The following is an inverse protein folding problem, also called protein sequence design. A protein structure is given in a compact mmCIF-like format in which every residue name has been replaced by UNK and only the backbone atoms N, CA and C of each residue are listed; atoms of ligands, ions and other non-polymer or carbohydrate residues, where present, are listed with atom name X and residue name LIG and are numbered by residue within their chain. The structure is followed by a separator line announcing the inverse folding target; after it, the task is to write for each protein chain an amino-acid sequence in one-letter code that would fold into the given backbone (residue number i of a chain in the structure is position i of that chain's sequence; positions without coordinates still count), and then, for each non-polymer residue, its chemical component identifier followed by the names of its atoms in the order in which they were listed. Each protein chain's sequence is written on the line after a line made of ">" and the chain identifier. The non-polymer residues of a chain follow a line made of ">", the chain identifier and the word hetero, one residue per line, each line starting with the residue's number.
data_IF_699689858705
#
_entry.id   IF_699689858705
#
_cell.length_a   1.000
_cell.length_b   1.000
_cell.length_c   1.000
_cell.angle_alpha   90.00
_cell.angle_beta   90.00
_cell.angle_gamma   90.00
#
_symmetry.space_group_name_H-M   'P 1'
#
loop_
_entity.id
_entity.type
_entity.pdbx_description
1 polymer ?
#
# COMPACT_ATOMS: atom_id res chain seq x y z
N UNK A 1 27.43 9.73 1.37
CA UNK A 1 26.11 9.28 2.11
C UNK A 1 26.52 9.41 3.85
N UNK A 2 28.25 9.03 3.84
CA UNK A 2 27.81 8.99 5.25
C UNK A 2 28.16 10.07 6.54
N UNK A 3 29.24 10.95 5.51
CA UNK A 3 29.21 12.34 6.21
C UNK A 3 27.52 12.91 6.80
N UNK A 4 26.84 13.08 6.03
CA UNK A 4 25.57 14.01 5.82
C UNK A 4 24.62 13.28 7.09
N UNK A 5 24.88 11.74 7.88
CA UNK A 5 24.07 11.34 8.71
C UNK A 5 24.57 11.75 10.05
N UNK A 6 26.18 11.73 10.01
CA UNK A 6 26.88 12.23 11.64
C UNK A 6 26.69 13.49 11.62
N UNK A 7 26.38 15.11 10.62
CA UNK A 7 26.29 16.17 10.60
C UNK A 7 24.93 16.38 11.29
N UNK A 8 24.20 15.48 10.46
CA UNK A 8 22.53 15.74 11.27
C UNK A 8 22.65 15.61 12.71
N UNK A 9 23.21 14.16 12.82
CA UNK A 9 23.21 13.60 14.60
C UNK A 9 24.15 14.49 15.31
N UNK A 10 24.96 15.62 14.75
CA UNK A 10 25.52 16.97 15.50
C UNK A 10 24.69 17.36 15.85
N UNK A 11 23.78 18.02 14.62
CA UNK A 11 23.26 19.54 14.67
C UNK A 11 21.93 19.09 15.46
N UNK A 12 21.51 18.13 15.92
CA UNK A 12 20.38 17.37 16.80
C UNK A 12 20.97 17.47 18.32
N UNK A 13 22.05 17.03 18.10
CA UNK A 13 22.73 16.71 19.71
C UNK A 13 23.08 17.95 20.15
N UNK A 14 23.55 19.45 19.44
CA UNK A 14 23.54 20.40 20.05
C UNK A 14 22.66 21.72 20.61
N UNK A 15 21.51 20.99 19.77
CA UNK A 15 20.18 21.88 19.96
C UNK A 15 18.88 21.59 20.75
N UNK A 16 19.15 19.85 20.88
CA UNK A 16 18.23 19.30 21.64
C UNK A 16 18.58 18.03 22.82
N UNK A 17 17.68 17.51 22.87
CA UNK A 17 18.24 16.32 24.25
C UNK A 17 19.03 15.04 23.68
N UNK A 18 20.32 14.79 23.92
CA UNK A 18 20.82 13.88 23.08
C UNK A 18 20.40 12.21 23.30
N UNK A 19 19.45 12.43 23.85
CA UNK A 19 18.44 10.98 24.17
C UNK A 19 17.03 11.63 23.03
N UNK A 20 16.91 12.30 22.10
CA UNK A 20 15.67 12.47 21.46
C UNK A 20 15.98 11.72 20.30
N UNK A 21 17.27 11.18 19.47
CA UNK A 21 17.64 10.20 18.74
C UNK A 21 18.61 9.37 19.24
N UNK A 22 17.90 7.92 19.70
CA UNK A 22 19.01 6.66 19.59
C UNK A 22 19.40 5.91 18.79
N UNK A 23 20.49 5.61 18.85
CA UNK A 23 20.59 4.23 17.76
C UNK A 23 21.67 3.62 18.59
N UNK A 24 21.71 1.80 18.31
CA UNK A 24 21.75 0.92 18.74
C UNK A 24 22.70 0.63 17.97
N UNK A 25 24.11 0.38 18.79
CA UNK A 25 25.07 -0.05 17.58
C UNK A 25 25.35 -1.48 17.44
N UNK A 26 24.48 -2.14 18.11
CA UNK A 26 25.42 -3.29 18.15
C UNK A 26 23.68 -3.99 17.16
N UNK A 27 24.20 -4.93 16.29
CA UNK A 27 23.73 -5.31 15.01
C UNK A 27 23.18 -6.93 15.80
N UNK A 28 23.36 -7.83 16.42
CA UNK A 28 23.24 -8.59 17.71
C UNK A 28 21.20 -8.65 17.65
N UNK A 29 21.07 -9.86 16.68
CA UNK A 29 18.89 -10.06 16.60
C UNK A 29 18.83 -10.07 17.97
N UNK A 30 19.08 -10.69 19.17
CA UNK A 30 19.18 -10.28 20.53
C UNK A 30 17.95 -9.34 20.71
N UNK A 31 18.72 -8.23 20.83
CA UNK A 31 18.43 -6.50 20.98
C UNK A 31 16.89 -6.59 20.07
N UNK A 32 16.63 -6.68 19.07
CA UNK A 32 15.21 -6.96 18.44
C UNK A 32 13.97 -7.89 19.32
N UNK A 33 14.56 -9.16 19.91
CA UNK A 33 13.60 -9.50 20.92
C UNK A 33 13.57 -8.76 22.36
N UNK A 34 14.63 -7.88 22.79
CA UNK A 34 14.61 -7.31 23.81
C UNK A 34 13.41 -6.03 23.51
N UNK A 35 13.58 -5.32 22.50
CA UNK A 35 12.64 -4.22 22.03
C UNK A 35 11.48 -4.64 22.21
N UNK A 36 11.02 -5.97 21.27
CA UNK A 36 9.65 -6.32 21.44
C UNK A 36 9.34 -6.29 23.09
N UNK A 37 9.97 -6.58 24.04
CA UNK A 37 8.90 -6.78 25.27
C UNK A 37 9.10 -5.41 26.00
N UNK A 38 9.78 -4.39 26.07
CA UNK A 38 9.95 -3.74 26.36
C UNK A 38 8.78 -2.28 26.36
N UNK A 39 7.56 -2.62 27.18
CA UNK A 39 6.13 -2.61 27.24
C UNK A 39 6.39 -1.19 28.26
N UNK A 40 6.33 -0.27 27.87
CA UNK A 40 6.15 1.23 29.07
C UNK A 40 7.47 1.82 29.21
N UNK A 41 8.29 1.43 27.83
CA UNK A 41 9.72 2.02 27.28
C UNK A 41 9.32 2.41 26.29
N UNK A 42 9.12 1.54 24.93
CA UNK A 42 8.54 2.12 24.15
C UNK A 42 6.87 1.78 23.55
N UNK A 43 6.04 3.09 23.39
CA UNK A 43 5.18 3.54 23.03
C UNK A 43 4.33 2.47 21.66
N UNK A 44 5.55 2.51 20.40
CA UNK A 44 5.31 1.96 19.23
C UNK A 44 6.42 1.53 18.47
N UNK A 45 6.69 0.47 17.87
CA UNK A 45 7.50 -0.54 16.91
C UNK A 45 7.39 -0.39 15.55
N UNK A 46 7.67 0.26 14.51
CA UNK A 46 7.37 0.71 13.33
C UNK A 46 8.61 -0.46 12.50
N UNK A 47 7.91 -1.79 12.19
CA UNK A 47 9.35 -2.43 11.81
C UNK A 47 9.48 -2.29 10.03
N UNK A 48 10.79 -2.07 9.75
CA UNK A 48 11.38 -2.30 8.66
C UNK A 48 12.03 -3.55 8.27
N UNK A 49 11.76 -4.33 6.86
CA UNK A 49 12.76 -5.44 6.57
C UNK A 49 11.93 -6.62 5.92
N UNK A 50 12.35 -7.38 5.62
CA UNK A 50 11.68 -8.62 4.61
C UNK A 50 10.64 -9.50 5.57
N UNK A 51 9.64 -9.75 5.02
CA UNK A 51 8.02 -10.88 6.00
C UNK A 51 8.84 -11.69 6.87
N UNK A 52 9.84 -12.09 6.85
CA UNK A 52 9.64 -13.31 7.58
C UNK A 52 10.18 -12.58 9.26
N UNK A 53 11.34 -11.26 9.28
CA UNK A 53 11.22 -10.43 10.56
C UNK A 53 9.94 -9.70 11.02
N UNK A 54 8.88 -9.68 9.94
CA UNK A 54 7.85 -8.64 9.88
C UNK A 54 6.80 -9.86 11.05
N UNK A 55 6.72 -10.74 10.44
CA UNK A 55 5.42 -11.86 11.27
C UNK A 55 6.67 -12.33 12.49
N UNK A 56 7.77 -12.28 12.60
CA UNK A 56 8.54 -12.46 13.81
C UNK A 56 8.29 -11.48 15.04
N UNK A 57 7.78 -10.66 14.58
CA UNK A 57 7.66 -9.48 15.07
C UNK A 57 6.39 -9.19 15.48
N UNK A 58 5.32 -9.49 14.71
CA UNK A 58 3.64 -9.67 14.71
C UNK A 58 3.17 -10.65 15.49
N UNK A 59 3.95 -12.00 15.68
CA UNK A 59 4.26 -13.12 16.53
C UNK A 59 4.53 -12.89 18.12
N UNK A 60 5.36 -12.52 18.21
CA UNK A 60 5.99 -11.74 19.87
C UNK A 60 6.17 -10.76 20.40
N UNK A 61 5.52 -9.28 19.67
CA UNK A 61 5.81 -8.02 19.78
C UNK A 61 4.42 -7.84 21.34
N UNK A 62 4.95 -7.69 22.29
CA UNK A 62 4.03 -7.14 23.17
C UNK A 62 3.77 -5.05 23.16
N UNK A 63 4.58 -4.89 22.43
CA UNK A 63 4.82 -3.47 21.92
C UNK A 63 3.98 -3.13 21.11
N UNK A 64 3.03 -2.43 20.83
CA UNK A 64 2.20 -1.94 19.74
C UNK A 64 2.93 -1.70 18.52
N UNK A 65 2.22 -2.29 17.14
CA UNK A 65 3.06 -2.45 15.90
C UNK A 65 2.06 -1.32 15.03
N UNK A 66 3.11 -0.81 14.52
CA UNK A 66 2.51 -0.04 12.95
C UNK A 66 3.33 -0.82 11.50
N UNK A 67 2.51 -1.66 11.41
CA UNK A 67 3.33 -2.75 10.48
C UNK A 67 3.23 -2.45 8.73
N UNK A 68 3.44 -2.96 7.77
CA UNK A 68 3.40 -3.29 6.36
C UNK A 68 3.88 -4.43 6.18
N UNK A 69 3.25 -4.93 5.48
CA UNK A 69 3.53 -6.91 5.24
C UNK A 69 4.06 -6.70 3.80
N UNK A 70 3.13 -6.71 2.24
CA UNK A 70 3.10 -6.70 1.54
C UNK A 70 2.19 -5.63 0.52
N UNK A 71 2.70 -5.13 -0.26
CA UNK A 71 1.70 -4.35 -1.19
C UNK A 71 1.06 -5.10 -2.32
N UNK A 72 0.37 -5.58 -2.06
CA UNK A 72 -0.36 -5.80 -3.48
C UNK A 72 -1.65 -5.37 -3.93
N UNK A 73 -1.85 -4.33 -4.34
CA UNK A 73 -2.51 -3.12 -5.17
C UNK A 73 -2.99 -3.80 -6.60
N UNK A 74 -4.45 -3.54 -6.53
CA UNK A 74 -5.04 -3.43 -7.68
C UNK A 74 -5.82 -2.28 -8.17
N UNK A 75 -5.88 -2.36 -9.66
CA UNK A 75 -6.80 -1.53 -10.68
C UNK A 75 -7.68 -2.23 -11.14
N UNK A 76 -8.86 -1.66 -10.52
CA UNK A 76 -10.21 -2.16 -11.57
C UNK A 76 -10.18 -1.27 -13.18
N UNK A 77 -10.83 -1.43 -13.78
CA UNK A 77 -11.06 -0.71 -15.12
C UNK A 77 -12.42 -0.97 -15.55
N UNK A 78 -13.36 -0.05 -14.88
CA UNK A 78 -14.72 -0.47 -15.03
C UNK A 78 -15.39 -0.45 -16.56
N UNK A 79 -16.46 -0.89 -17.45
CA UNK A 79 -17.07 -0.73 -18.63
C UNK A 79 -17.43 0.93 -18.88
N UNK A 80 -16.99 1.10 -20.54
CA UNK A 80 -17.02 2.83 -20.72
C UNK A 80 -16.37 3.47 -19.88
N UNK A 81 -15.17 3.24 -18.80
CA UNK A 81 -14.30 4.05 -19.06
C UNK A 81 -13.03 4.27 -20.32
N UNK A 82 -12.76 5.42 -20.50
CA UNK A 82 -12.18 5.65 -21.57
C UNK A 82 -10.38 5.29 -21.22
N UNK A 83 -9.81 4.15 -22.81
CA UNK A 83 -9.33 3.36 -22.87
C UNK A 83 -7.80 3.93 -22.58
N UNK A 84 -7.55 5.67 -23.41
CA UNK A 84 -6.34 6.10 -23.17
C UNK A 84 -6.12 6.51 -22.35
N UNK A 85 -7.15 6.86 -21.02
CA UNK A 85 -7.31 7.13 -19.28
C UNK A 85 -6.61 5.62 -19.02
N UNK A 86 -7.63 4.91 -18.93
CA UNK A 86 -6.86 3.50 -18.25
C UNK A 86 -5.77 2.85 -18.76
N UNK A 87 -4.93 3.05 -20.20
CA UNK A 87 -3.74 2.93 -20.34
C UNK A 87 -2.50 3.51 -19.78
N UNK A 88 -2.46 5.23 -19.73
CA UNK A 88 -2.10 5.97 -18.93
C UNK A 88 -1.99 5.67 -17.01
N UNK A 89 -3.29 5.34 -16.35
CA UNK A 89 -3.31 5.62 -15.55
C UNK A 89 -2.69 4.08 -14.66
N UNK A 90 -2.83 2.63 -15.47
CA UNK A 90 -2.20 1.61 -15.68
C UNK A 90 -0.95 1.12 -15.80
N UNK A 91 -0.49 1.76 -16.86
CA UNK A 91 1.40 2.43 -17.10
C UNK A 91 2.01 2.83 -15.84
N UNK A 92 1.16 3.86 -15.44
CA UNK A 92 1.90 4.54 -14.52
C UNK A 92 1.63 3.70 -12.84
N UNK A 93 1.03 2.90 -12.56
CA UNK A 93 0.27 2.62 -11.24
C UNK A 93 1.71 1.10 -11.30
N UNK A 94 1.77 0.72 -12.80
CA UNK A 94 2.48 -0.41 -12.50
C UNK A 94 4.21 -0.29 -12.47
N UNK A 95 4.37 0.29 -13.49
CA UNK A 95 5.70 1.18 -14.41
C UNK A 95 5.98 2.05 -14.15
N UNK A 96 6.23 3.14 -13.30
CA UNK A 96 6.51 3.89 -12.83
C UNK A 96 7.72 4.17 -11.73
N UNK A 97 7.39 2.99 -10.95
CA UNK A 97 8.55 2.15 -10.02
C UNK A 97 7.68 1.03 -9.61
N UNK A 98 8.48 -0.13 -10.29
CA UNK A 98 7.53 -1.73 -10.08
C UNK A 98 8.04 -1.74 -8.75
N UNK A 99 8.88 -1.94 -8.21
CA UNK A 99 9.40 -2.24 -6.95
C UNK A 99 8.72 -1.34 -5.76
N UNK A 100 8.02 -0.64 -5.39
CA UNK A 100 7.54 0.24 -4.40
C UNK A 100 6.30 -0.74 -4.07
N UNK A 101 5.54 -0.83 -2.82
CA UNK A 101 4.22 -1.40 -2.36
C UNK A 101 2.91 -1.03 -2.84
N UNK A 102 3.13 0.37 -3.37
CA UNK A 102 2.39 1.29 -3.79
C UNK A 102 1.71 0.54 -5.61
N UNK A 103 2.78 0.20 -6.05
CA UNK A 103 3.14 -0.83 -7.43
C UNK A 103 1.35 -1.45 -7.87
N UNK A 104 0.36 -1.60 -9.07
CA UNK A 104 -0.67 -2.17 -8.86
C UNK A 104 0.25 -3.67 -9.48
N UNK A 105 -0.01 -4.67 -8.72
CA UNK A 105 0.03 -6.03 -8.92
C UNK A 105 -0.72 -6.90 -9.90
N UNK A 106 -2.27 -6.52 -9.69
CA UNK A 106 -3.51 -7.29 -10.33
C UNK A 106 -3.99 -6.14 -10.83
N UNK A 107 -4.18 -6.38 -12.30
CA UNK A 107 -5.33 -5.55 -13.09
C UNK A 107 -6.34 -6.41 -13.17
N UNK A 108 -7.66 -5.82 -12.51
CA UNK A 108 -8.55 -6.19 -13.24
C UNK A 108 -9.50 -5.84 -14.20
N UNK A 109 -10.10 -6.26 -15.36
CA UNK A 109 -10.97 -5.98 -16.63
C UNK A 109 -12.52 -6.15 -16.52
N UNK A 110 -13.09 -5.22 -16.51
CA UNK A 110 -15.06 -5.54 -16.84
C UNK A 110 -14.77 -6.36 -17.91
N UNK A 111 -15.25 -7.40 -18.25
CA UNK A 111 -15.48 -7.92 -19.24
C UNK A 111 -16.50 -7.50 -20.58
N UNK A 112 -17.22 -6.65 -20.81
CA UNK A 112 -17.78 -5.64 -21.13
C UNK A 112 -17.35 -5.04 -21.99
N UNK A 113 -15.55 -4.51 -21.86
CA UNK A 113 -14.75 -3.57 -22.66
C UNK A 113 -13.89 -4.82 -23.70
N UNK A 114 -14.44 -3.67 -25.03
CA UNK A 114 -13.74 -4.73 -25.90
C UNK A 114 -12.40 -5.25 -26.32
N UNK A 115 -11.96 -6.03 -26.98
CA UNK A 115 -10.97 -7.09 -27.16
C UNK A 115 -9.84 -6.21 -27.97
N UNK A 116 -10.22 -4.92 -28.43
CA UNK A 116 -9.35 -3.91 -28.62
C UNK A 116 -9.12 -3.09 -28.11
N UNK A 117 -9.92 -2.84 -27.54
CA UNK A 117 -9.81 -1.58 -25.89
C UNK A 117 -8.91 -2.46 -24.93
N UNK A 118 -9.10 -3.54 -24.73
CA UNK A 118 -8.38 -4.57 -23.55
C UNK A 118 -6.77 -4.18 -24.41
N UNK A 119 -6.45 -4.65 -25.94
CA UNK A 119 -5.22 -4.91 -26.74
C UNK A 119 -4.64 -3.54 -26.58
N UNK A 120 -5.14 -2.63 -26.28
CA UNK A 120 -4.66 -1.32 -26.50
C UNK A 120 -3.94 -0.71 -24.97
N UNK A 121 -4.72 -1.65 -24.19
CA UNK A 121 -4.29 -1.05 -22.78
C UNK A 121 -3.08 -2.48 -22.38
N UNK A 122 -3.39 -3.47 -22.61
CA UNK A 122 -2.21 -4.39 -21.75
C UNK A 122 -0.57 -4.38 -23.29
N UNK A 123 -0.77 -3.60 -24.92
CA UNK A 123 0.50 -3.25 -25.52
C UNK A 123 0.75 -1.98 -25.11
N UNK A 124 0.00 -1.14 -24.51
CA UNK A 124 0.92 -0.04 -23.89
C UNK A 124 2.15 -0.33 -22.78
N UNK A 125 1.22 -1.27 -21.95
CA UNK A 125 2.30 -2.00 -20.91
C UNK A 125 3.32 -2.96 -21.04
N UNK A 126 3.51 -3.47 -22.19
CA UNK A 126 4.22 -4.76 -22.69
C UNK A 126 5.12 -3.92 -23.66
N UNK A 127 4.85 -2.65 -24.34
CA UNK A 127 5.43 -1.89 -25.12
C UNK A 127 6.68 -1.90 -24.52
N UNK A 128 6.36 -1.69 -23.12
CA UNK A 128 7.50 -1.06 -21.81
C UNK A 128 8.16 -1.82 -21.42
N UNK A 129 8.31 -3.54 -21.44
CA UNK A 129 8.51 -4.39 -21.13
C UNK A 129 7.80 -5.03 -19.93
N UNK A 130 6.55 -4.82 -19.75
CA UNK A 130 5.96 -5.60 -18.65
C UNK A 130 5.90 -7.03 -18.73
N UNK A 131 5.96 -8.30 -18.34
CA UNK A 131 5.23 -9.29 -18.78
C UNK A 131 3.42 -9.37 -17.72
N UNK A 132 2.48 -9.82 -19.18
CA UNK A 132 1.72 -9.86 -18.89
C UNK A 132 1.07 -11.30 -18.67
N UNK A 133 0.63 -11.72 -17.35
CA UNK A 133 0.30 -12.93 -16.82
C UNK A 133 -0.93 -13.05 -16.27
N UNK A 134 -2.13 -14.21 -17.44
CA UNK A 134 -3.59 -13.95 -17.65
C UNK A 134 -4.43 -14.98 -16.86
N UNK A 135 -5.28 -14.62 -16.78
CA UNK A 135 -6.06 -15.49 -16.50
C UNK A 135 -7.13 -16.56 -18.14
N UNK A 136 -7.78 -17.49 -18.08
CA UNK A 136 -7.99 -18.12 -18.67
C UNK A 136 -9.10 -17.16 -19.77
N UNK A 137 -9.71 -16.37 -19.58
CA UNK A 137 -10.89 -15.45 -20.25
C UNK A 137 -9.75 -14.52 -21.09
N UNK A 138 -8.68 -14.39 -20.29
CA UNK A 138 -7.82 -13.27 -21.09
C UNK A 138 -7.31 -13.73 -21.94
N UNK A 139 -6.58 -15.01 -22.00
CA UNK A 139 -6.34 -15.38 -23.45
C UNK A 139 -6.82 -15.82 -24.45
N UNK A 140 -8.19 -16.09 -24.27
CA UNK A 140 -9.17 -16.61 -25.36
C UNK A 140 -9.23 -15.08 -26.02
N UNK A 141 -9.05 -13.89 -25.97
CA UNK A 141 -8.83 -12.28 -26.35
C UNK A 141 -7.54 -11.62 -26.16
N UNK A 142 -6.33 -12.02 -26.23
CA UNK A 142 -5.46 -11.69 -26.16
C UNK A 142 -4.33 -12.55 -25.58
N UNK A 143 -2.79 -12.34 -26.47
CA UNK A 143 -2.01 -12.83 -26.25
C UNK A 143 -0.97 -12.95 -25.03
N UNK A 144 -1.04 -13.53 -23.66
CA UNK A 144 -0.54 -13.76 -22.37
C UNK A 144 0.99 -14.16 -22.55
N UNK A 145 1.83 -13.82 -21.78
CA UNK A 145 3.37 -14.37 -21.41
C UNK A 145 2.92 -15.78 -21.07
N UNK A 146 2.49 -15.88 -19.84
CA UNK A 146 1.77 -17.08 -19.45
C UNK A 146 0.45 -17.04 -18.56
N UNK A 147 0.09 -18.34 -18.57
CA UNK A 147 -1.22 -18.16 -17.71
C UNK A 147 -0.83 -18.21 -16.39
N UNK A 148 -1.87 -17.55 -15.50
CA UNK A 148 -2.16 -17.00 -13.88
C UNK A 148 -2.28 -18.53 -13.10
N UNK A 149 -1.59 -18.87 -12.47
CA UNK A 149 -1.69 -19.61 -11.29
C UNK A 149 -2.75 -19.23 -9.92
N UNK A 150 -3.30 -19.85 -9.29
CA UNK A 150 -3.63 -18.79 -7.85
C UNK A 150 -2.65 -18.16 -7.15
N UNK A 151 -1.35 -18.73 -7.08
CA UNK A 151 -0.85 -18.31 -6.12
C UNK A 151 -0.27 -17.06 -7.37
N UNK A 152 -0.30 -16.51 -8.36
CA UNK A 152 -0.40 -15.65 -8.53
C UNK A 152 -0.45 -14.51 -8.47
N UNK A 153 -2.12 -14.11 -7.96
CA UNK A 153 -3.12 -13.56 -7.48
C UNK A 153 -2.43 -12.81 -5.90
N UNK A 154 -1.78 -13.43 -5.53
CA UNK A 154 -1.14 -13.17 -3.69
C UNK A 154 0.57 -13.02 -3.91
N UNK A 155 0.80 -12.79 -5.18
CA UNK A 155 2.43 -12.54 -5.09
C UNK A 155 2.29 -11.05 -5.60
N UNK A 156 3.35 -10.38 -4.73
CA UNK A 156 4.30 -9.23 -4.81
C UNK A 156 5.05 -9.19 -5.71
N UNK A 157 4.99 -9.00 -6.91
CA UNK A 157 6.18 -9.39 -7.96
C UNK A 157 7.45 -8.35 -7.96
N UNK A 158 7.09 -6.88 -7.61
CA UNK A 158 8.28 -5.68 -7.19
C UNK A 158 9.12 -6.08 -8.54
N UNK A 159 8.66 -5.93 -9.59
CA UNK A 159 9.37 -6.23 -11.24
C UNK A 159 8.14 -5.60 -12.14
N UNK A 160 8.79 -5.71 -13.22
CA UNK A 160 7.84 -5.36 -14.62
C UNK A 160 6.98 -6.49 -15.10
N UNK A 161 5.72 -7.28 -14.25
CA UNK A 161 4.87 -7.88 -13.96
C UNK A 161 3.92 -7.97 -13.79
N UNK A 162 2.76 -7.87 -14.08
CA UNK A 162 1.17 -7.85 -13.61
C UNK A 162 0.32 -8.91 -13.97
N UNK A 163 -0.39 -9.33 -13.03
CA UNK A 163 -1.69 -10.15 -13.41
C UNK A 163 -3.06 -9.80 -14.01
N UNK A 164 -3.57 -9.87 -14.95
CA UNK A 164 -4.91 -9.71 -15.30
C UNK A 164 -5.71 -10.79 -15.50
N UNK A 165 -6.60 -10.07 -14.63
CA UNK A 165 -8.11 -11.32 -14.75
C UNK A 165 -9.61 -10.19 -15.21
N UNK A 166 -10.14 -11.13 -16.11
CA UNK A 166 -11.23 -10.41 -16.83
C UNK A 166 -12.48 -10.79 -15.89
N UNK A 167 -13.15 -10.14 -15.70
CA UNK A 167 -14.71 -9.91 -14.06
C UNK A 167 -15.66 -9.21 -14.96
N UNK A 168 -16.74 -10.09 -14.13
CA UNK A 168 -17.99 -9.89 -14.67
C UNK A 168 -18.97 -8.09 -14.72
N UNK A 169 -18.20 -7.74 -13.48
CA UNK A 169 -18.86 -6.63 -12.60
C UNK A 169 -18.01 -6.06 -11.40
N UNK A 170 -18.68 -5.04 -11.17
CA UNK A 170 -17.69 -4.48 -9.85
C UNK A 170 -17.74 -5.59 -8.54
N UNK A 171 -19.29 -6.48 -8.33
CA UNK A 171 -19.06 -6.96 -7.45
C UNK A 171 -17.78 -7.97 -7.23
N UNK A 172 -17.55 -8.44 -8.46
CA UNK A 172 -16.82 -9.88 -8.66
C UNK A 172 -15.69 -8.99 -8.64
N UNK A 173 -15.44 -8.27 -8.91
CA UNK A 173 -13.61 -7.46 -8.58
C UNK A 173 -13.31 -6.97 -7.27
N UNK A 174 -14.40 -6.23 -6.02
CA UNK A 174 -14.57 -6.50 -4.84
C UNK A 174 -14.24 -7.81 -4.52
N UNK A 175 -15.07 -8.52 -4.50
CA UNK A 175 -14.46 -9.62 -3.95
C UNK A 175 -13.16 -10.45 -4.05
N UNK A 176 -12.59 -10.21 -5.13
CA UNK A 176 -11.30 -10.81 -5.93
C UNK A 176 -10.34 -10.00 -4.81
N UNK A 177 -10.52 -8.32 -4.83
CA UNK A 177 -9.86 -7.41 -3.91
C UNK A 177 -9.73 -7.86 -2.84
N UNK A 178 -10.87 -8.19 -1.91
CA UNK A 178 -11.32 -8.44 -0.62
C UNK A 178 -10.28 -9.70 -0.24
N UNK A 179 -10.33 -10.80 -1.13
CA UNK A 179 -9.79 -11.97 -1.13
C UNK A 179 -8.10 -12.43 -1.03
N UNK A 180 -7.53 -11.09 -1.91
CA UNK A 180 -6.29 -11.43 -2.25
C UNK A 180 -5.13 -9.74 -2.02
N UNK A 181 -6.40 -9.00 -1.99
CA UNK A 181 -5.10 -7.63 -1.22
C UNK A 181 -4.44 -7.76 -0.21
N UNK A 182 -3.66 -7.17 0.18
CA UNK A 182 -2.63 -6.66 1.24
C UNK A 182 -3.61 -6.11 2.06
N UNK A 183 -4.79 -5.30 1.66
CA UNK A 183 -4.77 -4.25 2.23
C UNK A 183 -4.43 -2.70 1.82
N UNK A 184 -3.62 -2.52 1.01
CA UNK A 184 -2.78 -1.50 1.34
C UNK A 184 -3.38 -0.63 0.17
N UNK A 185 -3.78 -0.61 -1.19
CA UNK A 185 -4.21 0.69 -2.13
C UNK A 185 -5.16 0.13 -3.39
N UNK A 186 -6.21 0.26 -3.82
CA UNK A 186 -6.47 -0.23 -4.93
C UNK A 186 -7.53 1.17 -5.26
N UNK A 187 -7.29 0.93 -6.79
CA UNK A 187 -7.93 1.89 -7.54
C UNK A 187 -9.03 1.23 -8.24
N UNK A 188 -9.96 2.23 -8.79
CA UNK A 188 -11.48 2.45 -9.70
C UNK A 188 -11.50 3.02 -10.56
N UNK A 189 -11.00 2.59 -11.81
CA UNK A 189 -11.12 3.41 -13.06
C UNK A 189 -12.63 3.51 -13.40
N UNK A 190 -13.13 4.07 -13.28
CA UNK A 190 -14.94 4.36 -13.55
C UNK A 190 -15.24 5.59 -13.75
N UNK A 191 -15.93 5.85 -14.72
CA UNK A 191 -17.05 7.42 -14.46
C UNK A 191 -18.76 6.96 -14.23
N UNK A 192 -18.90 5.93 -13.80
CA UNK A 192 -19.93 5.53 -13.21
C UNK A 192 -20.14 5.44 -11.36
N UNK A 193 -20.97 6.59 -11.16
CA UNK A 193 -21.03 6.82 -9.82
C UNK A 193 -21.90 5.51 -8.91
N UNK A 194 -22.30 5.09 -9.35
CA UNK A 194 -23.13 3.57 -8.87
C UNK A 194 -21.89 2.78 -8.24
N UNK A 195 -21.07 2.56 -9.16
CA UNK A 195 -19.89 1.51 -9.42
C UNK A 195 -18.62 1.85 -8.55
N UNK A 196 -18.13 3.55 -8.77
CA UNK A 196 -17.53 4.37 -7.73
C UNK A 196 -18.14 4.00 -5.90
N UNK A 197 -19.69 4.25 -5.91
CA UNK A 197 -19.63 4.55 -4.26
C UNK A 197 -20.02 2.98 -4.10
N UNK A 198 -20.09 1.43 -5.10
CA UNK A 198 -20.05 0.56 -4.87
C UNK A 198 -18.49 -0.10 -3.67
N UNK A 199 -17.59 0.31 -4.65
CA UNK A 199 -16.16 0.37 -4.88
C UNK A 199 -15.53 0.66 -3.19
N UNK A 200 -15.88 2.46 -3.25
CA UNK A 200 -15.60 2.54 -1.69
C UNK A 200 -16.21 2.17 -0.82
N UNK A 201 -17.81 1.93 -0.27
CA UNK A 201 -18.21 1.24 0.55
C UNK A 201 -17.88 -0.36 0.85
N UNK A 202 -17.33 -1.02 -0.21
CA UNK A 202 -17.19 -2.81 -0.16
C UNK A 202 -16.09 -3.16 -0.19
N UNK A 203 -14.57 -2.68 -0.51
CA UNK A 203 -13.22 -2.72 -0.23
C UNK A 203 -12.85 -2.22 0.75
N UNK A 204 -11.96 -3.02 1.82
CA UNK A 204 -11.54 -3.11 3.04
C UNK A 204 -10.33 -2.13 2.50
N UNK A 205 -9.64 -2.12 2.13
CA UNK A 205 -8.15 -1.43 2.02
C UNK A 205 -8.10 0.01 2.49
N UNK A 206 -6.87 0.19 3.05
CA UNK A 206 -6.46 1.16 3.57
C UNK A 206 -7.07 2.60 2.92
N UNK A 207 -6.65 2.66 1.29
CA UNK A 207 -6.23 3.87 0.51
C UNK A 207 -7.38 3.07 -0.77
N UNK A 208 -8.41 3.89 -0.70
CA UNK A 208 -9.16 3.35 -1.97
C UNK A 208 -9.14 5.13 -3.11
N UNK A 209 -9.18 4.58 -4.21
CA UNK A 209 -9.26 5.50 -5.29
C UNK A 209 -10.01 6.12 -6.33
N UNK A 210 -10.33 6.86 -7.04
CA UNK A 210 -11.43 6.56 -8.38
C UNK A 210 -10.13 7.43 -9.35
N UNK A 211 -10.07 6.64 -10.72
CA UNK A 211 -9.71 7.52 -11.26
C UNK A 211 -7.76 7.89 -10.95
N UNK A 212 -7.30 7.54 -10.62
CA UNK A 212 -6.38 7.90 -9.87
C UNK A 212 -5.03 6.29 -10.05
N UNK A 213 -3.68 6.13 -10.12
CA UNK A 213 -2.78 5.58 -10.15
C UNK A 213 -2.67 5.09 -8.43
N UNK A 214 -2.53 3.86 -8.14
CA UNK A 214 -1.79 3.31 -6.60
C UNK A 214 -0.80 4.03 -6.30
N UNK A 215 0.48 4.60 -7.20
CA UNK A 215 1.50 4.88 -6.70
C UNK A 215 0.98 6.66 -6.84
N UNK A 216 -0.05 7.00 -6.46
CA UNK A 216 -0.30 8.51 -5.74
C UNK A 216 -0.66 8.39 -4.34
N UNK A 217 -0.92 6.39 -3.41
CA UNK A 217 -0.91 6.86 -2.33
C UNK A 217 0.73 6.93 -1.31
N UNK A 218 1.01 8.34 -1.54
CA UNK A 218 2.11 8.49 -0.91
C UNK A 218 2.00 9.56 0.05
N UNK A 219 2.60 9.70 0.86
CA UNK A 219 2.32 11.14 2.46
C UNK A 219 3.16 12.11 1.83
N UNK A 220 3.74 12.45 1.16
CA UNK A 220 3.70 13.48 0.69
C UNK A 220 2.98 14.22 -0.25
N UNK A 221 2.56 13.29 -1.45
CA UNK A 221 1.11 13.47 -2.32
C UNK A 221 0.11 13.50 -1.09
N UNK A 222 -0.13 13.20 -0.29
CA UNK A 222 -1.30 13.11 0.51
C UNK A 222 -1.61 14.34 1.59
N UNK A 223 -0.01 15.50 0.99
CA UNK A 223 -0.03 16.83 2.19
C UNK A 223 0.99 16.15 3.29
N UNK A 224 1.06 15.25 3.81
CA UNK A 224 1.61 14.98 4.88
C UNK A 224 3.10 15.45 5.61
N UNK A 225 4.11 15.52 4.20
CA UNK A 225 5.18 16.57 4.34
C UNK A 225 5.94 15.17 4.43
N UNK A 226 5.92 14.06 5.07
CA UNK A 226 6.95 13.17 4.91
C UNK A 226 5.93 11.57 5.51
N UNK A 227 6.25 10.19 5.15
CA UNK A 227 5.68 9.38 5.64
C UNK A 227 6.94 8.27 6.15
N UNK A 228 7.06 7.91 7.19
CA UNK A 228 7.53 6.42 8.06
C UNK A 228 7.34 5.56 7.14
N UNK A 229 5.67 4.92 6.78
CA UNK A 229 5.12 3.57 6.01
C UNK A 229 3.84 3.81 5.85
N UNK A 230 3.39 3.00 4.99
CA UNK A 230 1.94 2.69 4.66
C UNK A 230 1.35 1.72 5.58
N UNK A 231 0.42 1.99 6.75
CA UNK A 231 0.22 0.52 7.57
C UNK A 231 -1.25 0.42 6.76
N UNK A 232 -1.24 -0.71 6.93
CA UNK A 232 -2.43 -1.55 6.12
C UNK A 232 -3.00 -2.14 8.04
N UNK A 233 -2.79 -1.96 8.92
CA UNK A 233 -3.62 -2.73 9.96
C UNK A 233 -4.92 -1.67 10.30
N UNK A 234 -5.94 -2.10 11.13
CA UNK A 234 -6.64 -1.53 11.50
C UNK A 234 -6.82 -0.68 12.77
N UNK A 235 -5.57 -0.87 13.56
CA UNK A 235 -5.82 -0.03 14.47
C UNK A 235 -5.00 1.26 14.71
N UNK A 236 -5.51 2.29 15.08
CA UNK A 236 -6.06 3.89 15.59
C UNK A 236 -5.23 4.57 14.01
N UNK A 237 -3.92 3.77 13.15
CA UNK A 237 -3.31 4.67 11.84
C UNK A 237 -3.20 3.68 10.97
N UNK A 238 -4.01 4.18 9.74
CA UNK A 238 -4.15 3.19 8.52
C UNK A 238 -3.72 3.97 7.52
N UNK A 239 -3.24 3.48 6.24
CA UNK A 239 -2.81 4.35 4.97
C UNK A 239 -0.96 5.28 5.34
N UNK A 240 -1.04 6.01 4.86
CA UNK A 240 0.01 6.76 4.83
C UNK A 240 0.54 7.07 6.50
N UNK A 241 1.62 7.08 7.07
CA UNK A 241 1.68 7.40 8.19
C UNK A 241 2.49 8.84 8.72
N UNK A 242 2.53 9.42 8.54
CA UNK A 242 3.26 10.77 8.92
C UNK A 242 3.03 11.30 10.44
N UNK A 243 3.85 12.59 10.56
CA UNK A 243 4.30 12.92 11.61
C UNK A 243 3.38 13.08 13.06
N UNK A 244 2.18 13.25 12.26
CA UNK A 244 0.76 13.78 13.07
C UNK A 244 0.64 12.54 13.63
N UNK A 245 0.51 11.15 13.03
CA UNK A 245 0.28 9.75 13.40
C UNK A 245 1.30 9.38 14.86
N UNK A 246 2.45 9.94 14.69
CA UNK A 246 3.41 9.61 15.72
C UNK A 246 3.10 10.26 16.98
N UNK A 247 2.24 10.90 16.95
CA UNK A 247 1.97 11.83 18.05
C UNK A 247 0.48 11.54 18.62
N UNK A 248 0.51 11.94 20.31
CA UNK A 248 -0.86 12.04 21.24
C UNK A 248 -1.15 13.23 21.77
N UNK A 249 -2.28 13.11 22.40
CA UNK A 249 -2.70 14.58 23.18
C UNK A 249 -3.24 14.03 24.25
N UNK A 250 -3.15 14.87 25.20
CA UNK A 250 -3.82 14.74 26.84
C UNK A 250 -4.65 15.92 27.00
N UNK A 251 -5.84 15.67 27.83
CA UNK A 251 -6.75 16.58 28.04
C UNK A 251 -5.97 17.36 29.28
N UNK A 252 -6.28 18.22 29.34
CA UNK A 252 -5.88 19.74 30.22
C UNK A 252 -7.20 19.79 30.84
N UNK A 253 -7.85 19.72 31.88
CA UNK A 253 -9.40 20.19 32.68
C UNK A 253 -8.79 21.40 34.06
N UNK A 254 -9.22 22.48 33.79
CA UNK A 254 -8.51 23.34 35.00
C UNK A 254 -10.62 23.85 35.62
N UNK A 255 -10.77 23.59 36.59
CA UNK A 255 -12.09 23.57 37.11
C UNK A 255 -12.28 25.15 38.81
N UNK A 256 -13.42 25.33 38.65
CA UNK A 256 -13.50 26.16 39.75
C UNK A 256 -14.50 25.48 40.40
N UNK A 257 -14.13 24.72 41.51
CA UNK A 257 -14.82 23.68 41.95
C UNK A 257 -16.09 23.17 41.86
N UNK A 258 -15.49 22.56 40.08
CA UNK A 258 -16.60 21.34 39.09
C UNK A 258 -16.43 20.10 40.18
N UNK A 259 -17.57 20.05 40.11
CA UNK A 259 -17.96 18.59 40.75
C UNK A 259 -19.45 17.84 39.66
N UNK A 260 -19.02 16.72 39.22
CA UNK A 260 -20.01 15.67 38.41
C UNK A 260 -21.60 15.96 38.97
N UNK A 261 -22.77 15.95 38.06
CA UNK A 261 -23.65 16.23 38.68
C UNK A 261 -24.02 14.55 39.15
#
# INVERSE_FOLDING_TARGET
>A
HGTNRRQRQMCIRDRFDPYLVCFIQNTDRSFVEELLKAEGDIDVIIPRGGKSLIETISQNSRVPTIKHLEGLCHTFWDIGYDKEKAAEVVANAKLRRPEICGATETLLIHSGNSAEDISHVLDNLRSQGCEIIGCTRLKEMYSIDRAATEDDWSTEYLDKKITVKIVDNIEESVEHINKYSSGHTESCLSDNQESIQYFFQNCKSAILMNNASTQFADGGEFGFGAEIGISTDKLHVRGPVGAKHLTTFKYQVTGNHTTRP
#
